data_IF_051242547575
#
_entry.id   IF_051242547575
#
_cell.length_a   1.000
_cell.length_b   1.000
_cell.length_c   1.000
_cell.angle_alpha   90.00
_cell.angle_beta   90.00
_cell.angle_gamma   90.00
#
_symmetry.space_group_name_H-M   'P 1'
#
loop_
_entity.id
_entity.type
_entity.pdbx_description
1 polymer ?
#
# COMPACT_ATOMS: atom_id res chain seq x y z
N UNK A 1 9.82 27.49 -15.87
CA UNK A 1 9.33 26.43 -14.89
C UNK A 1 7.77 26.41 -15.02
N UNK A 2 6.82 25.90 -14.97
CA UNK A 2 5.00 26.09 -14.98
C UNK A 2 4.96 25.72 -13.24
N UNK A 3 4.46 26.17 -12.94
CA UNK A 3 3.61 26.48 -11.23
C UNK A 3 3.35 24.78 -11.28
N UNK A 4 2.88 24.13 -12.36
CA UNK A 4 2.70 22.52 -11.90
C UNK A 4 4.33 21.31 -11.62
N UNK A 5 5.17 22.14 -12.57
CA UNK A 5 5.97 21.35 -12.30
C UNK A 5 6.76 21.43 -10.90
N UNK A 6 7.02 23.05 -10.59
CA UNK A 6 6.96 23.36 -9.09
C UNK A 6 6.60 23.21 -8.25
N UNK A 7 5.53 22.65 -8.37
CA UNK A 7 4.75 22.18 -7.12
C UNK A 7 4.51 21.05 -6.88
N UNK A 8 5.25 20.03 -7.83
CA UNK A 8 5.27 18.36 -7.98
C UNK A 8 6.64 18.17 -7.71
N UNK A 9 7.98 19.19 -8.15
CA UNK A 9 8.78 19.13 -7.19
C UNK A 9 8.90 19.04 -5.84
N UNK A 10 8.11 20.41 -5.08
CA UNK A 10 7.92 20.45 -3.95
C UNK A 10 7.29 19.20 -3.05
N UNK A 11 6.69 18.82 -3.41
CA UNK A 11 6.08 17.18 -2.70
C UNK A 11 6.98 16.32 -2.88
N UNK A 12 8.07 16.27 -3.51
CA UNK A 12 9.18 15.50 -3.45
C UNK A 12 9.60 14.67 -4.84
N UNK A 13 8.78 15.06 -5.99
CA UNK A 13 8.60 14.42 -7.27
C UNK A 13 10.46 14.66 -8.11
N UNK A 14 10.52 13.80 -8.62
CA UNK A 14 12.18 13.94 -9.33
C UNK A 14 11.16 14.30 -10.44
N UNK A 15 11.74 15.93 -11.09
CA UNK A 15 11.49 16.29 -12.82
C UNK A 15 13.02 16.47 -13.42
N UNK A 16 13.36 15.07 -13.80
CA UNK A 16 14.15 14.86 -14.67
C UNK A 16 13.61 14.37 -15.91
N UNK A 17 14.20 15.17 -17.37
CA UNK A 17 13.84 15.29 -18.21
C UNK A 17 12.40 15.53 -18.64
N UNK A 18 11.30 16.24 -18.21
CA UNK A 18 10.80 16.84 -18.47
C UNK A 18 10.38 18.09 -18.44
N UNK A 19 9.79 18.66 -18.89
CA UNK A 19 9.80 20.22 -19.09
C UNK A 19 7.87 20.57 -19.39
N UNK A 20 8.18 22.07 -19.12
CA UNK A 20 6.53 22.66 -19.60
C UNK A 20 5.90 22.21 -21.00
N UNK A 21 6.70 22.40 -22.07
CA UNK A 21 6.24 21.69 -23.36
C UNK A 21 5.76 20.49 -23.35
N UNK A 22 6.56 19.64 -22.64
CA UNK A 22 5.88 18.49 -22.80
C UNK A 22 4.66 18.15 -21.89
N UNK A 23 4.05 18.62 -20.90
CA UNK A 23 3.02 19.06 -19.87
C UNK A 23 2.21 19.67 -21.11
N UNK A 24 2.12 20.65 -21.70
CA UNK A 24 1.17 21.23 -22.88
C UNK A 24 1.28 20.41 -23.97
N UNK A 25 2.06 19.28 -24.98
CA UNK A 25 1.88 18.77 -26.11
C UNK A 25 1.46 17.04 -24.97
N UNK A 26 0.94 17.11 -24.08
CA UNK A 26 0.56 15.92 -23.52
C UNK A 26 1.38 14.54 -24.02
N UNK A 27 2.77 14.40 -23.73
CA UNK A 27 3.72 13.29 -23.56
C UNK A 27 3.66 12.32 -23.40
N UNK A 28 2.95 11.23 -23.75
CA UNK A 28 2.24 10.56 -22.58
C UNK A 28 3.01 9.88 -21.68
N UNK A 29 4.29 9.41 -22.05
CA UNK A 29 5.29 8.84 -21.30
C UNK A 29 5.39 9.36 -20.01
N UNK A 30 6.04 10.77 -20.25
CA UNK A 30 6.29 11.90 -19.36
C UNK A 30 5.13 12.20 -18.26
N UNK A 31 4.21 12.54 -18.87
CA UNK A 31 3.07 13.24 -17.99
C UNK A 31 2.70 11.93 -17.30
N UNK A 32 2.44 10.73 -17.85
CA UNK A 32 2.29 9.48 -17.00
C UNK A 32 3.31 9.13 -15.64
N UNK A 33 4.57 9.26 -16.18
CA UNK A 33 5.38 9.14 -15.03
C UNK A 33 5.52 9.82 -14.18
N UNK A 34 5.09 11.43 -14.54
CA UNK A 34 5.12 12.41 -13.37
C UNK A 34 3.47 12.28 -12.55
N UNK A 35 2.45 11.51 -13.64
CA UNK A 35 1.26 11.53 -12.34
C UNK A 35 1.50 10.50 -11.68
N UNK A 36 2.40 9.09 -12.19
CA UNK A 36 2.87 8.19 -11.13
C UNK A 36 3.27 8.76 -9.80
N UNK A 37 4.42 9.18 -9.87
CA UNK A 37 4.93 9.85 -8.85
C UNK A 37 4.14 10.57 -8.10
N UNK A 38 3.31 11.47 -8.49
CA UNK A 38 2.28 11.93 -7.65
C UNK A 38 1.39 10.91 -6.58
N UNK A 39 1.07 10.59 -7.29
CA UNK A 39 -0.01 9.27 -6.99
C UNK A 39 0.92 8.04 -5.92
N UNK A 40 1.95 7.87 -6.21
CA UNK A 40 3.08 7.11 -5.07
C UNK A 40 2.94 8.25 -3.93
N UNK A 41 4.03 9.15 -4.11
CA UNK A 41 3.78 9.61 -2.98
C UNK A 41 2.46 10.21 -1.91
N UNK A 42 1.36 10.54 -2.82
CA UNK A 42 0.57 10.57 -1.94
C UNK A 42 -0.21 9.08 -1.00
N UNK A 43 0.05 8.21 -1.73
CA UNK A 43 -0.29 7.08 -1.39
C UNK A 43 0.32 6.41 -0.21
N UNK A 44 1.57 6.33 -0.33
CA UNK A 44 2.90 5.80 1.05
C UNK A 44 3.15 6.85 1.75
N UNK A 45 2.48 8.26 1.57
CA UNK A 45 2.79 8.71 2.68
C UNK A 45 2.14 8.60 4.11
N UNK A 46 1.21 8.23 3.74
CA UNK A 46 0.43 6.81 4.89
C UNK A 46 0.66 5.81 5.73
N UNK A 47 2.23 5.59 5.12
CA UNK A 47 2.65 4.26 5.25
C UNK A 47 3.70 4.31 5.95
N UNK A 48 3.19 4.67 7.28
CA UNK A 48 4.54 5.00 8.35
C UNK A 48 4.22 4.81 9.74
N UNK A 49 5.04 4.77 10.75
CA UNK A 49 4.24 4.40 12.36
C UNK A 49 3.89 5.34 12.75
N UNK A 50 4.54 6.83 12.15
CA UNK A 50 4.09 8.41 12.79
C UNK A 50 2.37 8.13 12.63
N UNK A 51 2.10 7.94 11.28
CA UNK A 51 0.19 8.07 10.83
C UNK A 51 -0.08 6.69 10.90
N UNK A 52 0.78 5.34 11.32
CA UNK A 52 -0.28 3.88 11.59
C UNK A 52 1.03 3.01 12.42
N UNK A 53 0.61 3.16 13.79
CA UNK A 53 1.48 2.36 15.27
C UNK A 53 1.36 1.28 15.01
N UNK A 54 -0.13 0.79 14.44
CA UNK A 54 -0.16 -0.59 14.07
C UNK A 54 0.56 -1.65 13.12
N UNK A 55 1.94 -0.82 12.49
CA UNK A 55 2.37 -1.42 11.54
C UNK A 55 3.14 -2.22 12.51
N UNK A 56 3.71 -1.92 13.69
CA UNK A 56 4.57 -2.69 14.69
C UNK A 56 3.75 -3.93 15.22
N UNK A 57 2.72 -4.37 14.57
CA UNK A 57 2.45 -6.18 14.42
C UNK A 57 3.08 -6.42 13.72
N UNK A 58 3.37 -5.83 12.31
CA UNK A 58 4.32 -6.69 11.11
C UNK A 58 5.48 -6.90 11.59
N UNK A 59 6.24 -6.87 12.79
CA UNK A 59 7.32 -6.97 13.18
C UNK A 59 7.70 -8.73 13.29
N UNK A 60 8.58 -9.25 12.51
CA UNK A 60 8.95 -10.94 12.27
C UNK A 60 9.26 -11.43 14.14
N UNK A 61 9.97 -12.36 14.57
CA UNK A 61 10.32 -12.56 15.70
C UNK A 61 11.83 -12.04 15.89
N UNK A 62 12.58 -11.60 16.60
CA UNK A 62 14.02 -10.78 17.11
C UNK A 62 13.93 -9.64 15.96
N UNK A 63 12.72 -9.16 14.87
CA UNK A 63 13.46 -8.22 13.95
C UNK A 63 13.05 -6.70 14.97
N UNK A 64 14.16 -5.54 14.93
CA UNK A 64 13.91 -4.35 15.47
C UNK A 64 12.60 -3.33 15.13
N UNK A 65 12.41 -2.47 15.38
CA UNK A 65 11.15 -1.49 14.70
C UNK A 65 12.31 -0.79 13.44
N UNK A 66 13.14 -0.47 14.26
CA UNK A 66 14.10 0.20 13.02
C UNK A 66 13.94 -0.75 11.89
N UNK A 67 14.06 -2.03 11.74
CA UNK A 67 14.40 -2.76 10.25
C UNK A 67 12.78 -2.14 9.57
N UNK A 68 12.19 -2.30 10.37
CA UNK A 68 10.75 -2.21 9.59
C UNK A 68 10.66 -1.25 9.01
N UNK A 69 11.69 0.16 10.10
CA UNK A 69 11.29 1.79 9.61
C UNK A 69 12.00 1.66 7.89
N UNK A 70 12.96 0.89 7.96
CA UNK A 70 13.99 1.17 6.74
C UNK A 70 13.53 0.48 5.24
N UNK A 71 12.45 -0.28 5.50
CA UNK A 71 11.79 -1.25 4.57
C UNK A 71 11.06 -0.43 3.24
N UNK A 72 11.17 -0.27 2.15
CA UNK A 72 10.54 0.31 1.10
C UNK A 72 8.72 0.13 1.68
N UNK A 73 7.94 0.94 1.25
CA UNK A 73 6.36 1.40 1.35
C UNK A 73 5.98 0.34 0.89
N UNK A 74 6.75 -0.08 -0.77
CA UNK A 74 6.20 -1.45 -1.39
C UNK A 74 6.28 -2.77 -0.25
N UNK A 75 7.30 -3.52 0.34
CA UNK A 75 7.94 -4.04 1.05
C UNK A 75 6.97 -4.20 2.15
N UNK A 76 6.10 -3.08 3.10
CA UNK A 76 5.49 -2.76 4.17
C UNK A 76 4.70 -3.23 3.59
N UNK A 77 3.99 -3.13 2.60
CA UNK A 77 2.06 -3.62 2.30
C UNK A 77 2.35 -4.80 1.85
N UNK A 78 3.26 -5.30 1.13
CA UNK A 78 3.58 -7.07 0.81
C UNK A 78 3.61 -8.20 2.07
N UNK A 79 4.25 -7.40 3.44
CA UNK A 79 4.36 -8.03 4.69
C UNK A 79 3.08 -7.62 5.33
N UNK A 80 2.71 -6.92 5.30
CA UNK A 80 0.98 -6.19 5.91
C UNK A 80 0.01 -7.06 5.11
N UNK A 81 0.15 -7.67 3.50
CA UNK A 81 -0.90 -8.40 2.94
C UNK A 81 -0.47 -9.48 3.54
N UNK A 82 0.47 -10.27 3.30
CA UNK A 82 0.75 -11.54 4.17
C UNK A 82 0.18 -11.69 5.64
N UNK A 83 0.78 -11.00 6.19
CA UNK A 83 -0.19 -10.92 7.80
C UNK A 83 -1.70 -10.76 8.14
N UNK A 84 -2.36 -10.45 7.26
CA UNK A 84 -4.05 -10.31 6.83
C UNK A 84 -4.09 -11.60 6.56
N UNK A 85 -3.33 -12.37 5.37
CA UNK A 85 -3.50 -13.64 4.81
C UNK A 85 -3.60 -14.59 6.01
N UNK A 86 -2.38 -14.43 6.64
CA UNK A 86 -2.14 -15.43 8.06
C UNK A 86 -3.51 -15.20 8.99
N UNK A 87 -3.91 -14.23 9.55
CA UNK A 87 -4.74 -13.75 10.20
C UNK A 87 -5.88 -14.79 9.65
N UNK A 88 -6.33 -14.66 8.34
CA UNK A 88 -7.25 -14.90 7.78
C UNK A 88 -7.31 -17.10 7.53
N UNK A 89 -6.26 -17.50 8.17
CA UNK A 89 -5.91 -18.72 7.88
C UNK A 89 -5.64 -19.35 6.58
N UNK A 90 -4.90 -18.48 5.75
CA UNK A 90 -4.86 -18.77 4.36
C UNK A 90 -3.07 -19.22 4.60
N UNK A 91 -2.77 -20.20 3.99
CA UNK A 91 -1.01 -20.76 3.78
C UNK A 91 -0.24 -20.28 3.29
N UNK A 92 -0.90 -20.03 1.81
CA UNK A 92 0.05 -19.49 0.85
C UNK A 92 0.40 -17.77 1.45
N UNK A 93 1.27 -17.55 0.57
CA UNK A 93 1.64 -16.15 1.05
C UNK A 93 2.05 -15.70 -0.78
N UNK A 94 2.21 -14.29 -0.84
CA UNK A 94 2.24 -13.78 -2.14
C UNK A 94 3.76 -13.25 -1.75
N UNK A 95 4.33 -12.91 -3.12
CA UNK A 95 6.05 -12.56 -2.96
C UNK A 95 5.61 -11.44 -3.89
N UNK A 96 4.99 -10.60 -4.67
CA UNK A 96 4.84 -9.40 -5.47
C UNK A 96 3.13 -9.55 -5.72
N UNK A 97 3.25 -8.30 -6.02
CA UNK A 97 1.85 -7.52 -6.79
C UNK A 97 1.44 -7.65 -8.80
N UNK A 98 2.25 -8.95 -9.22
CA UNK A 98 2.06 -9.11 -10.47
C UNK A 98 1.24 -10.60 -10.90
N UNK A 99 2.16 -11.73 -10.22
CA UNK A 99 1.54 -12.77 -10.82
C UNK A 99 1.14 -13.76 -9.81
N UNK A 100 0.90 -13.64 -8.36
CA UNK A 100 0.40 -13.99 -6.90
C UNK A 100 -0.55 -13.25 -6.98
N UNK A 101 -1.19 -12.07 -7.81
CA UNK A 101 -2.17 -12.05 -7.25
C UNK A 101 -3.57 -12.33 -8.58
N UNK A 102 -3.17 -12.58 -9.86
CA UNK A 102 -3.77 -12.21 -10.87
C UNK A 102 -4.95 -13.12 -11.07
N UNK A 103 -5.22 -15.00 -10.16
CA UNK A 103 -6.47 -15.37 -9.44
C UNK A 103 -7.46 -14.68 -8.50
N UNK A 104 -6.88 -13.43 -8.35
CA UNK A 104 -7.87 -12.67 -6.89
C UNK A 104 -8.02 -12.95 -5.89
N UNK A 105 -7.37 -15.19 -5.53
CA UNK A 105 -7.84 -15.38 -4.66
C UNK A 105 -7.18 -14.87 -3.29
N UNK A 106 -5.84 -13.86 -3.35
CA UNK A 106 -5.42 -13.59 -2.35
C UNK A 106 -6.21 -12.33 -2.06
N UNK A 107 -6.81 -11.64 -2.46
CA UNK A 107 -7.04 -10.36 -2.59
C UNK A 107 -8.78 -10.19 -1.56
N UNK A 108 -9.53 -11.65 -2.55
CA UNK A 108 -10.37 -11.89 -1.93
C UNK A 108 -10.53 -12.62 -0.44
N UNK A 109 -9.59 -12.86 -0.03
CA UNK A 109 -9.21 -12.95 1.70
C UNK A 109 -8.94 -11.79 2.15
N UNK A 110 -7.97 -11.29 1.65
CA UNK A 110 -7.70 -9.72 2.35
C UNK A 110 -9.12 -8.78 2.53
N UNK A 111 -9.56 -9.00 1.68
CA UNK A 111 -10.71 -7.84 1.84
C UNK A 111 -11.93 -8.63 2.56
N UNK A 112 -12.20 -9.68 2.79
CA UNK A 112 -13.40 -10.49 3.89
C UNK A 112 -12.31 -10.01 4.83
N UNK A 113 -10.62 -10.11 5.52
CA UNK A 113 -9.98 -9.91 6.61
C UNK A 113 -9.72 -8.95 7.58
N UNK A 114 -10.12 -7.87 6.48
CA UNK A 114 -9.96 -6.44 6.72
C UNK A 114 -11.40 -5.80 7.21
N UNK A 115 -12.50 -6.39 6.36
CA UNK A 115 -13.75 -5.42 6.34
C UNK A 115 -14.30 -5.88 7.63
N UNK A 116 -15.12 -4.98 7.97
CA UNK A 116 -15.64 -5.00 8.93
C UNK A 116 -17.41 -6.02 8.91
N UNK A 117 -17.46 -6.45 9.99
CA UNK A 117 -18.36 -7.56 10.02
C UNK A 117 -19.78 -7.48 9.44
N UNK A 118 -20.07 -6.41 9.62
CA UNK A 118 -21.38 -5.68 8.82
C UNK A 118 -21.05 -5.10 7.37
N UNK A 119 -20.21 -4.82 6.80
CA UNK A 119 -19.94 -4.81 5.53
C UNK A 119 -20.81 -5.14 4.32
N UNK A 120 -20.80 -5.86 4.72
CA UNK A 120 -21.75 -7.19 3.32
C UNK A 120 -20.18 -8.02 2.49
N UNK A 121 -19.14 -7.69 2.94
CA UNK A 121 -18.11 -8.30 1.97
C UNK A 121 -18.30 -9.56 2.21
N UNK A 122 -17.68 -10.36 1.20
CA UNK A 122 -17.92 -12.24 1.47
C UNK A 122 -16.99 -12.49 0.36
N UNK A 123 -16.93 -13.95 0.22
CA UNK A 123 -15.81 -14.75 -0.50
C UNK A 123 -16.63 -15.17 -1.86
N UNK A 124 -17.15 -14.74 -2.04
CA UNK A 124 -17.97 -15.63 -3.64
C UNK A 124 -17.79 -15.48 -4.76
N UNK A 125 -16.56 -14.36 -4.95
CA UNK A 125 -15.58 -14.62 -6.14
C UNK A 125 -14.54 -15.68 -6.12
N UNK A 126 -14.86 -16.63 -5.04
CA UNK A 126 -13.88 -18.05 -5.12
C UNK A 126 -14.56 -18.60 -5.53
N UNK A 127 -15.96 -18.77 -5.91
CA UNK A 127 -16.75 -19.84 -6.50
C UNK A 127 -16.79 -19.94 -7.97
N UNK A 128 -16.23 -18.64 -8.47
CA UNK A 128 -16.28 -17.80 -10.21
C UNK A 128 -15.00 -18.91 -10.55
N UNK A 129 -15.12 -19.01 -11.50
CA UNK A 129 -13.77 -20.06 -12.49
C UNK A 129 -13.36 -18.91 -13.53
N UNK A 130 -14.10 -18.27 -14.45
CA UNK A 130 -13.18 -17.24 -14.67
C UNK A 130 -12.39 -15.81 -14.43
N UNK A 131 -11.20 -16.09 -14.76
CA UNK A 131 -10.38 -15.05 -14.09
C UNK A 131 -11.05 -13.50 -13.89
N UNK A 132 -11.29 -12.95 -15.20
CA UNK A 132 -11.78 -11.44 -15.25
C UNK A 132 -12.99 -11.25 -14.35
N UNK A 133 -14.01 -12.39 -14.57
CA UNK A 133 -15.10 -12.15 -13.84
C UNK A 133 -14.68 -12.65 -12.33
N UNK A 134 -14.03 -13.55 -12.49
CA UNK A 134 -13.53 -13.50 -10.62
C UNK A 134 -13.16 -12.51 -9.66
N UNK A 135 -12.10 -11.27 -10.61
CA UNK A 135 -11.51 -10.16 -10.62
C UNK A 135 -12.56 -9.25 -10.42
N UNK A 136 -13.62 -9.13 -11.06
CA UNK A 136 -15.25 -8.29 -11.07
C UNK A 136 -15.33 -8.32 -10.09
N UNK A 137 -16.12 -9.33 -9.72
CA UNK A 137 -16.62 -10.23 -8.19
C UNK A 137 -16.04 -9.70 -7.02
N UNK A 138 -14.67 -9.88 -7.03
CA UNK A 138 -13.47 -9.00 -6.00
C UNK A 138 -13.61 -7.75 -5.50
N UNK A 139 -13.60 -7.27 -7.13
CA UNK A 139 -13.41 -5.72 -7.01
C UNK A 139 -14.92 -5.02 -6.86
N UNK A 140 -15.93 -5.72 -6.93
CA UNK A 140 -17.43 -5.14 -6.33
C UNK A 140 -17.30 -5.36 -4.53
N UNK A 141 -16.89 -6.33 -4.37
CA UNK A 141 -16.14 -6.29 -2.40
C UNK A 141 -15.40 -5.11 -2.12
N UNK A 142 -14.35 -4.80 -2.91
CA UNK A 142 -13.79 -3.90 -2.82
C UNK A 142 -14.72 -2.72 -2.96
N UNK A 143 -15.77 -2.23 -3.55
CA UNK A 143 -16.25 -0.93 -3.89
C UNK A 143 -17.23 -1.05 -2.39
N UNK A 144 -17.44 -2.04 -1.98
CA UNK A 144 -18.49 -2.01 -0.37
C UNK A 144 -17.54 -1.28 1.06
N UNK A 145 -16.04 -1.24 0.32
CA UNK A 145 -15.27 -0.80 1.18
C UNK A 145 -14.99 0.63 1.09
N UNK A 146 -15.59 0.82 -0.85
CA UNK A 146 -15.18 2.20 -0.98
C UNK A 146 -13.74 2.28 -1.50
N UNK A 147 -12.98 1.30 -1.58
CA UNK A 147 -12.05 1.09 -2.08
C UNK A 147 -11.32 0.42 -3.50
N UNK A 148 -12.64 0.89 -4.38
CA UNK A 148 -13.00 0.69 -6.34
C UNK A 148 -12.52 1.49 -6.42
N UNK A 149 -11.39 2.12 -7.18
CA UNK A 149 -11.11 3.89 -7.48
C UNK A 149 -10.90 3.43 -9.07
N UNK A 150 -9.49 2.82 -9.40
CA UNK A 150 -9.26 3.20 -10.99
C UNK A 150 -8.44 1.90 -11.49
N UNK A 151 -8.63 0.57 -10.33
CA UNK A 151 -8.24 -0.37 -11.20
C UNK A 151 -9.47 -1.61 -11.58
N UNK A 152 -9.34 -1.97 -12.74
CA UNK A 152 -10.03 -2.82 -13.76
C UNK A 152 -10.11 -4.20 -13.37
N UNK A 153 -10.50 -5.08 -13.74
CA UNK A 153 -10.50 -6.89 -13.71
C UNK A 153 -9.32 -7.08 -14.22
N UNK A 154 -9.23 -6.62 -15.56
CA UNK A 154 -8.20 -7.07 -16.65
C UNK A 154 -6.73 -6.66 -15.92
N UNK A 155 -6.70 -5.32 -15.30
CA UNK A 155 -5.09 -5.12 -14.29
C UNK A 155 -4.48 -6.23 -13.64
N UNK A 156 -5.92 -6.34 -12.80
CA UNK A 156 -5.66 -7.91 -12.05
C UNK A 156 -5.22 -8.82 -12.81
N UNK A 157 -6.05 -9.31 -13.66
CA UNK A 157 -5.44 -10.71 -14.16
C UNK A 157 -4.44 -10.65 -15.22
N UNK A 158 -4.06 -9.44 -15.23
CA UNK A 158 -2.46 -9.00 -16.44
C UNK A 158 -1.16 -9.40 -15.87
N UNK A 159 -1.93 -8.01 -14.24
CA UNK A 159 -0.63 -8.07 -12.99
C UNK A 159 0.13 -6.86 -13.27
N UNK A 160 -0.72 -5.76 -13.47
CA UNK A 160 -0.45 -4.24 -14.07
C UNK A 160 0.42 -4.19 -12.62
N UNK A 161 1.24 -4.32 -12.27
CA UNK A 161 1.95 -3.81 -11.22
C UNK A 161 1.56 -2.27 -10.37
N UNK A 162 1.99 -1.69 -11.09
CA UNK A 162 1.55 -0.46 -10.19
C UNK A 162 0.00 -0.06 -10.21
N UNK A 163 -0.47 -0.21 -10.58
CA UNK A 163 -1.81 -0.24 -10.48
C UNK A 163 -2.92 -1.73 -8.97
N UNK A 164 -2.14 -2.44 -9.03
CA UNK A 164 -2.14 -3.58 -8.07
C UNK A 164 -1.43 -3.20 -6.58
N UNK A 165 -0.49 -2.14 -7.01
CA UNK A 165 0.53 -1.82 -5.54
C UNK A 165 -0.72 -0.58 -4.89
N UNK A 166 -0.77 0.71 -6.19
CA UNK A 166 -1.81 1.51 -5.97
C UNK A 166 -3.20 0.94 -5.36
N UNK A 167 -3.81 -0.02 -5.69
CA UNK A 167 -5.21 -0.78 -4.90
C UNK A 167 -4.83 -1.04 -3.66
N UNK A 168 -3.03 -1.86 -3.61
CA UNK A 168 -3.49 -2.26 -2.35
C UNK A 168 -3.10 -1.63 -0.93
N UNK A 169 -2.34 -0.03 -1.68
CA UNK A 169 -2.24 0.67 -0.77
C UNK A 169 -2.97 1.72 -0.23
N UNK A 170 -4.13 1.85 -1.04
CA UNK A 170 -5.71 2.26 -0.96
C UNK A 170 -6.49 1.18 -0.05
N UNK A 171 -6.28 0.24 -0.08
CA UNK A 171 -7.02 -0.63 0.93
C UNK A 171 -6.65 -0.45 2.47
N UNK A 172 -4.68 -0.24 2.44
CA UNK A 172 -4.27 -0.17 3.71
C UNK A 172 -4.42 0.94 4.40
N UNK A 173 -4.78 2.39 3.66
CA UNK A 173 -5.12 3.62 4.06
C UNK A 173 -6.05 3.75 4.64
N UNK A 174 -7.29 3.11 4.32
CA UNK A 174 -8.54 3.37 4.60
C UNK A 174 -9.47 1.49 5.48
N UNK A 175 -8.45 0.72 5.53
CA UNK A 175 -9.05 -0.29 6.77
C UNK A 175 -7.57 -0.87 6.26
N UNK A 176 -6.52 -0.57 7.10
CA UNK A 176 -5.18 -1.31 7.70
C UNK A 176 -5.39 -2.20 8.92
N UNK A 177 -6.71 -2.31 9.36
CA UNK A 177 -7.03 -3.57 10.60
C UNK A 177 -5.65 -4.17 11.15
N UNK A 178 -5.02 -3.31 11.95
CA UNK A 178 -3.53 -3.36 12.63
C UNK A 178 -4.58 -2.75 14.18
N UNK A 179 -4.37 -3.90 15.23
CA UNK A 179 -4.29 -3.08 16.23
C UNK A 179 -3.30 -2.07 16.87
N UNK A 180 -3.58 -1.31 17.98
CA UNK A 180 -2.91 -0.64 18.53
C UNK A 180 -2.05 -1.57 19.29
N UNK A 181 -0.39 -1.80 18.78
CA UNK A 181 0.22 -2.54 19.84
C UNK A 181 0.52 -1.54 20.82
N UNK A 182 0.46 -2.98 22.20
CA UNK A 182 0.71 -2.32 23.71
C UNK A 182 2.37 -1.96 23.42
N UNK A 183 2.76 -1.23 23.13
CA UNK A 183 4.15 -0.47 23.10
C UNK A 183 3.51 0.94 23.51
N UNK A 184 4.78 1.17 24.68
CA UNK A 184 4.94 2.47 25.61
C UNK A 184 5.93 3.67 24.73
N UNK A 185 5.15 4.46 23.73
CA UNK A 185 5.59 4.95 22.71
C UNK A 185 6.22 6.35 23.16
N UNK A 186 6.00 6.55 24.71
CA UNK A 186 6.55 7.73 25.29
C UNK A 186 8.04 7.51 26.03
N UNK A 187 7.68 6.02 26.74
CA UNK A 187 9.03 5.42 27.04
C UNK A 187 10.32 5.20 25.30
N UNK A 188 10.22 5.36 24.35
CA UNK A 188 10.86 4.98 23.28
C UNK A 188 11.29 6.30 22.94
N UNK A 189 10.42 7.48 22.70
CA UNK A 189 10.51 8.85 22.15
C UNK A 189 11.76 8.91 23.25
N UNK A 190 12.02 8.95 24.50
CA UNK A 190 12.21 9.42 25.41
C UNK A 190 13.62 8.44 25.60
N UNK A 191 13.98 7.67 24.75
CA UNK A 191 15.08 6.74 24.52
C UNK A 191 16.11 7.29 23.61
N UNK A 192 15.16 7.78 22.31
CA UNK A 192 16.19 8.38 21.45
C UNK A 192 16.17 9.68 21.35
N UNK A 193 15.84 10.60 22.01
CA UNK A 193 16.17 11.66 22.94
C UNK A 193 17.45 11.74 23.73
N UNK A 194 17.46 10.95 24.48
CA UNK A 194 18.54 10.64 25.51
C UNK A 194 20.07 10.03 24.58
N UNK A 195 19.65 9.58 23.23
CA UNK A 195 21.08 8.82 22.50
C UNK A 195 21.05 10.20 21.60
N UNK A 196 20.55 10.83 21.37
CA UNK A 196 20.57 12.02 20.21
C UNK A 196 21.59 13.27 21.10
N UNK A 197 21.26 13.28 22.36
CA UNK A 197 22.02 14.09 23.37
C UNK A 197 23.18 13.31 23.79
N UNK A 198 23.43 12.34 23.95
CA UNK A 198 24.41 11.70 24.34
C UNK A 198 25.54 11.66 22.69
N UNK A 199 25.46 11.59 22.04
CA UNK A 199 25.86 11.48 20.90
C UNK A 199 26.69 12.99 20.19
N UNK A 200 26.13 14.00 20.81
CA UNK A 200 25.84 15.49 20.74
C UNK A 200 27.50 15.76 21.47
N UNK A 201 27.86 15.34 22.84
CA UNK A 201 28.33 15.03 23.67
C UNK A 201 29.66 14.84 23.56
N UNK A 202 30.30 14.10 22.28
CA UNK A 202 31.38 13.32 21.94
C UNK A 202 32.02 14.40 20.98
#
# INVERSE_FOLDING_TARGET
MTLALTSAQSIGCNIVNIDANDLIKGTPHLVLGLLWQIIRIGLFNQISLEQCPGLANLLMGGEQLESLMKMSPEAILLRWVNFQLERAGVPNRINNFTNDIKDSEAYTFLLHQIAAPDSGVNKEALMETDLVTRAEIMLQQADKLGCRSFISPQDVTEGVYKLNLAFVANLFNNHPSLDKPDIDWEGLENLEETREEKSKQI
#
